data_IF_740966344123
#
_entry.id   IF_740966344123
#
_cell.length_a   1.000
_cell.length_b   1.000
_cell.length_c   1.000
_cell.angle_alpha   90.00
_cell.angle_beta   90.00
_cell.angle_gamma   90.00
#
_symmetry.space_group_name_H-M   'P 1'
#
loop_
_entity.id
_entity.type
_entity.pdbx_description
1 polymer ?
#
# COMPACT_ATOMS: atom_id res chain seq x y z
N UNK A 1 22.94 36.75 9.74
CA UNK A 1 21.17 36.26 10.36
C UNK A 1 21.38 34.64 9.58
N UNK A 2 21.55 33.80 10.23
CA UNK A 2 20.96 32.57 9.85
C UNK A 2 19.92 31.98 10.50
N UNK A 3 18.77 32.36 9.24
CA UNK A 3 17.37 31.48 9.59
C UNK A 3 17.11 30.40 9.84
N UNK A 4 16.77 30.16 10.89
CA UNK A 4 16.98 28.51 12.06
C UNK A 4 15.50 28.50 11.16
N UNK A 5 14.56 27.87 10.16
CA UNK A 5 13.38 26.98 9.85
C UNK A 5 13.49 26.02 10.54
N UNK A 6 13.29 25.70 11.94
CA UNK A 6 12.30 24.69 12.68
C UNK A 6 11.68 25.07 12.27
N UNK A 7 10.56 24.84 11.36
CA UNK A 7 9.51 24.44 10.62
C UNK A 7 8.95 23.00 11.48
N UNK A 8 8.43 23.18 12.38
CA UNK A 8 7.89 21.61 13.03
C UNK A 8 6.96 21.19 12.55
N UNK A 9 6.61 19.71 12.02
CA UNK A 9 4.95 19.68 11.74
C UNK A 9 3.99 20.32 12.61
N UNK A 10 3.23 21.10 11.86
CA UNK A 10 2.20 21.65 12.52
C UNK A 10 1.79 20.74 13.22
N UNK A 11 0.88 20.11 14.92
CA UNK A 11 0.30 19.21 15.11
C UNK A 11 -1.31 19.13 14.98
N UNK A 12 -1.35 20.40 14.77
CA UNK A 12 -2.66 20.50 14.55
C UNK A 12 -3.11 20.63 13.19
N UNK A 13 -2.48 20.40 11.91
CA UNK A 13 -2.74 19.79 10.57
C UNK A 13 -2.54 18.22 10.68
N UNK A 14 -1.71 17.52 11.31
CA UNK A 14 -2.09 16.03 11.17
C UNK A 14 -3.28 15.65 12.12
N UNK A 15 -3.35 16.54 13.30
CA UNK A 15 -4.77 15.96 14.05
C UNK A 15 -6.01 16.02 13.15
N UNK A 16 -6.46 17.16 12.75
CA UNK A 16 -7.27 17.55 11.46
C UNK A 16 -7.21 16.07 10.12
N UNK A 17 -6.19 16.13 9.57
CA UNK A 17 -6.42 14.65 8.50
C UNK A 17 -6.78 13.80 9.05
N UNK A 18 -6.18 12.80 10.68
CA UNK A 18 -6.95 11.98 11.65
C UNK A 18 -8.23 12.10 11.50
N UNK A 19 -8.54 13.44 12.01
CA UNK A 19 -10.87 13.61 12.62
C UNK A 19 -11.03 13.36 10.71
N UNK A 20 -10.50 13.76 9.99
CA UNK A 20 -11.01 13.82 8.45
C UNK A 20 -10.80 12.40 7.92
N UNK A 21 -10.00 11.24 8.44
CA UNK A 21 -10.04 9.81 7.87
C UNK A 21 -11.36 9.30 8.76
N UNK A 22 -11.35 9.24 10.02
CA UNK A 22 -12.83 9.04 10.64
C UNK A 22 -14.28 9.43 10.21
N UNK A 23 -14.29 10.24 9.46
CA UNK A 23 -15.09 11.20 8.37
C UNK A 23 -15.69 11.35 7.31
N UNK A 24 -14.37 9.86 6.56
CA UNK A 24 -14.48 9.77 4.94
C UNK A 24 -15.62 8.12 5.09
N UNK A 25 -16.90 9.45 5.03
CA UNK A 25 -17.70 7.90 4.49
C UNK A 25 -18.31 8.82 2.88
N UNK A 26 -19.84 8.08 2.32
CA UNK A 26 -20.36 8.70 0.87
C UNK A 26 -21.43 7.49 0.64
N UNK A 27 -22.17 8.34 0.53
CA UNK A 27 -23.64 7.60 -0.33
C UNK A 27 -23.41 6.53 -1.33
N UNK A 28 -22.57 6.83 -1.99
CA UNK A 28 -22.28 5.84 -3.61
C UNK A 28 -20.66 6.04 -3.96
N UNK A 29 -20.60 4.74 -4.68
CA UNK A 29 -19.34 4.71 -5.10
C UNK A 29 -18.28 6.17 -5.55
N UNK A 30 -18.86 6.70 -6.32
CA UNK A 30 -18.52 8.17 -6.95
C UNK A 30 -18.08 9.16 -5.98
N UNK A 31 -18.84 9.46 -5.43
CA UNK A 31 -18.68 10.44 -4.23
C UNK A 31 -17.30 10.12 -3.38
N UNK A 32 -17.58 8.57 -3.17
CA UNK A 32 -16.43 8.30 -1.79
C UNK A 32 -15.04 8.37 -2.69
N UNK A 33 -14.84 7.81 -4.02
CA UNK A 33 -14.07 7.98 -4.97
C UNK A 33 -13.49 9.37 -4.74
N UNK A 34 -14.30 10.31 -5.32
CA UNK A 34 -13.62 11.87 -4.77
C UNK A 34 -13.16 12.54 -3.69
N UNK A 35 -14.59 11.68 -2.54
CA UNK A 35 -13.73 12.56 -0.86
C UNK A 35 -12.38 11.71 -0.87
N UNK A 36 -11.95 10.13 -1.35
CA UNK A 36 -10.41 10.14 -1.05
C UNK A 36 -9.65 10.77 -1.65
N UNK A 37 -9.49 11.22 -3.39
CA UNK A 37 -8.33 11.67 -3.97
C UNK A 37 -8.35 13.33 -3.27
N UNK A 38 -9.49 13.86 -2.45
CA UNK A 38 -9.31 15.33 -2.08
C UNK A 38 -8.60 15.02 -0.74
N UNK A 39 -8.94 14.00 0.12
CA UNK A 39 -7.88 14.02 1.21
C UNK A 39 -6.71 13.16 0.61
N UNK A 40 -6.83 12.44 -0.47
CA UNK A 40 -4.90 12.30 -0.39
C UNK A 40 -4.36 13.45 -1.10
N UNK A 41 -4.84 14.33 -1.89
CA UNK A 41 -4.51 15.70 -1.94
C UNK A 41 -4.07 16.62 -1.11
N UNK A 42 -5.03 16.17 0.13
CA UNK A 42 -4.86 17.61 1.69
C UNK A 42 -3.76 16.51 2.02
N UNK A 43 -3.25 15.75 2.44
CA UNK A 43 -2.41 14.80 3.09
C UNK A 43 -0.79 15.12 2.23
N UNK A 44 -0.80 14.85 0.94
CA UNK A 44 0.29 15.56 0.16
C UNK A 44 0.83 17.11 -0.06
N UNK A 45 -0.29 17.52 0.34
CA UNK A 45 -0.06 19.09 0.76
C UNK A 45 0.24 19.88 2.25
N UNK A 46 0.21 18.93 3.02
CA UNK A 46 0.33 19.25 4.52
C UNK A 46 1.57 18.57 5.34
N UNK A 47 1.78 17.46 4.95
CA UNK A 47 3.02 16.58 5.28
C UNK A 47 3.89 16.74 3.90
N UNK A 48 5.48 16.88 4.98
CA UNK A 48 6.13 18.44 4.09
C UNK A 48 7.59 16.82 3.34
N UNK A 49 7.50 15.76 4.14
CA UNK A 49 8.29 15.32 3.83
C UNK A 49 8.03 13.48 3.90
N UNK A 50 9.05 12.29 3.64
CA UNK A 50 8.57 11.11 3.55
C UNK A 50 8.47 10.53 5.23
N UNK A 51 9.09 10.98 5.92
CA UNK A 51 9.34 10.65 7.83
C UNK A 51 7.91 11.22 8.02
N UNK A 52 6.98 12.28 8.12
CA UNK A 52 6.61 12.98 8.27
C UNK A 52 5.17 12.03 7.61
N UNK A 53 5.19 11.57 6.68
CA UNK A 53 4.17 10.77 6.16
C UNK A 53 3.86 9.32 6.66
N UNK A 54 5.28 8.78 6.70
CA UNK A 54 5.64 7.46 7.89
C UNK A 54 4.62 7.57 8.77
N UNK A 55 4.90 8.74 9.63
CA UNK A 55 4.23 8.68 10.78
C UNK A 55 2.70 8.87 10.88
N UNK A 56 2.27 9.52 10.05
CA UNK A 56 1.27 9.97 9.85
C UNK A 56 0.43 8.58 9.70
N UNK A 57 0.44 7.76 8.44
CA UNK A 57 -0.02 6.74 8.03
C UNK A 57 0.20 5.44 9.15
N UNK A 58 1.20 5.53 9.88
CA UNK A 58 1.19 4.53 11.12
C UNK A 58 0.06 5.01 12.33
N UNK A 59 -0.11 6.12 12.75
CA UNK A 59 -1.03 6.56 13.22
C UNK A 59 -3.15 6.53 12.84
N UNK A 60 -2.84 6.05 11.78
CA UNK A 60 -4.14 5.26 10.98
C UNK A 60 -4.99 4.29 11.73
N UNK A 61 -4.93 4.63 12.99
CA UNK A 61 -5.70 3.52 13.65
C UNK A 61 -7.06 3.00 13.20
N UNK A 62 -7.20 1.45 12.66
CA UNK A 62 -8.65 1.18 11.94
C UNK A 62 -9.78 0.31 12.95
N UNK A 63 -10.29 0.96 13.70
CA UNK A 63 -11.56 0.35 13.98
C UNK A 63 -12.84 -0.95 13.86
N UNK A 64 -13.11 -0.70 12.45
CA UNK A 64 -13.58 -1.74 11.30
C UNK A 64 -12.58 -2.25 10.25
N UNK A 65 -13.94 -3.09 9.75
CA UNK A 65 -13.16 -3.53 8.58
C UNK A 65 -13.34 -2.85 7.25
N UNK A 66 -14.11 -1.98 7.14
CA UNK A 66 -14.40 -0.42 6.12
C UNK A 66 -13.18 0.40 6.34
N UNK A 67 -13.14 0.86 7.49
CA UNK A 67 -11.44 1.70 7.78
C UNK A 67 -10.26 1.10 7.28
N UNK A 68 -10.23 -0.18 8.06
CA UNK A 68 -8.99 -0.94 7.09
C UNK A 68 -8.99 -1.20 6.00
N UNK A 69 -9.74 -1.30 5.04
CA UNK A 69 -10.24 -1.27 3.83
C UNK A 69 -9.79 0.15 3.10
N UNK A 70 -10.42 1.15 3.63
CA UNK A 70 -10.06 2.58 3.36
C UNK A 70 -8.22 2.95 3.70
N UNK A 71 -7.70 2.23 4.70
CA UNK A 71 -6.60 2.87 5.27
C UNK A 71 -5.43 2.34 4.13
N UNK A 72 -5.90 0.87 3.75
CA UNK A 72 -5.16 0.42 2.22
C UNK A 72 -5.21 0.95 0.82
N UNK A 73 -6.43 1.42 0.97
CA UNK A 73 -6.66 2.38 -0.34
C UNK A 73 -5.80 3.47 -0.39
N UNK A 74 -5.81 3.94 1.08
CA UNK A 74 -4.43 5.57 1.35
C UNK A 74 -3.54 4.83 0.72
N UNK A 75 -2.94 3.83 1.65
CA UNK A 75 -1.70 3.34 1.75
C UNK A 75 -1.44 2.99 -0.01
N UNK A 76 -1.60 2.45 -0.46
CA UNK A 76 -1.95 1.89 -2.10
C UNK A 76 -1.29 3.19 -2.81
N UNK A 77 -2.58 4.23 -2.78
CA UNK A 77 -2.33 5.38 -3.24
C UNK A 77 -0.92 6.79 -3.23
N UNK A 78 -0.64 6.30 -1.63
CA UNK A 78 0.69 6.97 -1.13
C UNK A 78 1.65 6.16 -1.22
N UNK A 79 1.83 5.00 -2.08
CA UNK A 79 2.83 4.23 -2.38
C UNK A 79 3.51 3.78 -0.69
N UNK A 80 3.16 3.47 0.13
CA UNK A 80 3.67 2.97 1.33
C UNK A 80 3.59 1.41 1.17
N UNK A 81 4.72 0.71 0.56
CA UNK A 81 4.51 -0.39 -0.09
C UNK A 81 5.59 -1.41 1.33
N UNK A 82 5.77 -0.46 2.33
CA UNK A 82 6.65 -1.59 3.70
C UNK A 82 5.34 -1.31 4.49
N UNK A 83 4.46 -0.99 4.63
CA UNK A 83 3.33 -0.99 5.53
C UNK A 83 2.12 -1.76 4.88
N UNK A 84 1.52 -2.02 3.74
CA UNK A 84 0.67 -2.76 3.02
C UNK A 84 1.30 -4.05 2.85
N UNK A 85 3.32 -4.15 3.09
CA UNK A 85 3.68 -5.36 3.13
C UNK A 85 3.69 -6.12 4.91
N UNK A 86 3.83 -5.49 5.90
CA UNK A 86 3.53 -5.71 6.87
C UNK A 86 1.80 -5.98 6.94
N UNK A 87 1.04 -5.28 6.58
CA UNK A 87 -0.29 -5.43 6.36
C UNK A 87 -1.08 -6.60 5.78
N UNK A 88 -0.38 -7.22 4.73
CA UNK A 88 -0.18 -8.39 4.01
C UNK A 88 -0.27 -9.59 4.71
N UNK A 89 0.75 -9.86 5.89
CA UNK A 89 1.31 -10.54 6.59
C UNK A 89 -0.35 -11.18 7.65
N UNK A 90 -1.01 -9.96 7.94
CA UNK A 90 -1.80 -10.15 9.27
C UNK A 90 -3.74 -9.84 8.76
N UNK A 91 -3.76 -9.64 7.16
CA UNK A 91 -5.05 -9.46 6.42
C UNK A 91 -5.91 -10.61 6.43
N UNK A 92 -7.47 -10.13 6.04
CA UNK A 92 -7.98 -11.04 5.62
C UNK A 92 -7.95 -11.14 4.25
N UNK A 93 -8.25 -11.84 3.16
CA UNK A 93 -8.46 -12.38 1.84
C UNK A 93 -9.27 -11.35 1.01
N UNK A 94 -10.14 -9.99 1.63
CA UNK A 94 -10.29 -9.83 0.54
C UNK A 94 -9.20 -8.58 0.78
N UNK A 95 -8.81 -8.03 1.81
CA UNK A 95 -7.68 -6.87 2.19
C UNK A 95 -6.35 -7.52 1.23
N UNK A 96 -6.25 -9.09 0.91
CA UNK A 96 -5.36 -9.43 0.58
C UNK A 96 -5.41 -9.28 -1.04
N UNK A 97 -6.40 -9.67 -1.20
CA UNK A 97 -6.68 -9.57 -2.69
C UNK A 97 -6.73 -8.12 -3.61
N UNK A 98 -7.17 -6.75 -2.46
CA UNK A 98 -7.25 -5.79 -3.18
C UNK A 98 -5.62 -5.15 -3.22
N UNK A 99 -4.88 -5.51 -2.23
CA UNK A 99 -3.23 -5.37 -2.07
C UNK A 99 -2.47 -5.80 -3.23
N UNK A 100 -2.55 -7.00 -3.47
CA UNK A 100 -1.98 -7.53 -4.63
C UNK A 100 -2.05 -7.84 -6.22
N UNK A 101 -4.12 -6.56 -5.98
CA UNK A 101 -4.75 -6.76 -7.78
C UNK A 101 -3.72 -5.38 -7.92
N UNK A 102 -3.32 -4.90 -6.98
CA UNK A 102 -2.63 -3.19 -7.63
C UNK A 102 -0.77 -3.01 -8.29
N UNK A 103 -1.19 -3.13 -9.50
CA UNK A 103 0.12 -3.25 -10.13
C UNK A 103 1.16 -2.16 -9.89
N UNK A 104 0.75 -0.98 -9.62
CA UNK A 104 1.61 0.05 -9.14
C UNK A 104 2.44 -0.59 -7.76
N UNK A 105 1.92 -1.49 -6.62
CA UNK A 105 2.53 -1.94 -5.65
C UNK A 105 3.04 -2.85 -6.10
N UNK A 106 2.72 -4.16 -7.12
CA UNK A 106 3.39 -4.99 -7.68
C UNK A 106 4.62 -5.04 -8.51
N UNK A 107 4.89 -3.84 -9.38
CA UNK A 107 5.75 -3.63 -9.94
C UNK A 107 6.74 -2.88 -9.03
N UNK A 108 6.39 -1.88 -7.69
CA UNK A 108 7.48 -1.26 -6.90
C UNK A 108 8.04 -1.97 -6.09
N UNK A 109 7.07 -2.70 -5.51
CA UNK A 109 7.72 -4.61 -4.99
C UNK A 109 8.82 -5.51 -5.45
N UNK A 110 8.51 -5.70 -7.33
CA UNK A 110 9.05 -6.26 -8.22
C UNK A 110 10.55 -5.90 -8.38
N UNK A 111 10.31 -4.39 -8.58
CA UNK A 111 11.75 -3.85 -8.13
C UNK A 111 12.81 -3.58 -7.77
N UNK A 112 12.39 -4.14 -6.59
CA UNK A 112 13.09 -3.63 -4.84
C UNK A 112 13.75 -5.45 -4.45
N UNK A 113 12.23 -6.21 -4.63
CA UNK A 113 13.08 -7.47 -4.14
C UNK A 113 13.67 -8.69 -4.95
N UNK A 114 13.98 -9.14 -4.36
CA UNK A 114 14.39 -10.48 -5.17
C UNK A 114 13.64 -11.83 -4.88
N UNK A 115 13.30 -12.69 -6.17
CA UNK A 115 12.25 -13.61 -6.33
C UNK A 115 12.66 -14.03 -5.38
N UNK A 116 13.19 -15.02 -4.59
CA UNK A 116 13.35 -15.78 -3.56
C UNK A 116 12.83 -15.26 -2.27
N UNK A 117 12.84 -13.93 -2.27
CA UNK A 117 12.05 -13.41 -0.92
C UNK A 117 10.86 -13.03 -0.86
N UNK A 118 10.13 -12.97 -2.37
CA UNK A 118 9.08 -12.91 -2.59
C UNK A 118 8.20 -14.23 -2.79
N UNK A 119 8.73 -15.29 -2.73
CA UNK A 119 7.84 -16.16 -2.65
C UNK A 119 8.06 -17.09 -1.55
N UNK A 120 9.25 -16.81 -0.73
CA UNK A 120 9.26 -16.86 1.22
C UNK A 120 8.13 -15.93 2.04
N UNK A 121 8.12 -14.58 1.44
CA UNK A 121 7.83 -13.61 2.57
C UNK A 121 6.13 -12.75 2.25
N UNK A 122 5.67 -13.72 0.58
CA UNK A 122 4.53 -12.84 0.54
C UNK A 122 3.92 -13.76 -0.18
N UNK A 123 4.11 -14.42 -1.20
CA UNK A 123 3.08 -15.65 -1.90
C UNK A 123 2.49 -16.63 -0.70
N UNK A 124 2.95 -16.89 0.90
CA UNK A 124 2.46 -17.71 1.66
C UNK A 124 0.83 -17.34 2.26
N UNK A 125 0.89 -15.82 2.04
CA UNK A 125 0.62 -14.92 2.55
C UNK A 125 -0.94 -14.81 1.70
N UNK A 126 -0.62 -15.53 0.41
CA UNK A 126 -2.01 -14.77 -0.59
C UNK A 126 -2.44 -15.96 -1.49
N UNK A 127 -3.91 -16.07 -1.17
CA UNK A 127 -4.51 -16.83 -1.89
C UNK A 127 -4.25 -17.61 -3.52
N UNK A 128 -3.89 -18.82 -3.41
CA UNK A 128 -3.77 -19.63 -4.74
C UNK A 128 -3.96 -18.84 -5.81
N UNK A 129 -5.62 -18.54 -5.82
CA UNK A 129 -5.94 -17.60 -6.89
C UNK A 129 -5.17 -16.43 -7.44
N UNK A 130 -5.00 -16.00 -6.24
CA UNK A 130 -4.60 -14.42 -6.68
C UNK A 130 -3.12 -14.56 -6.80
N UNK A 131 -2.13 -15.53 -6.43
CA UNK A 131 -1.23 -15.64 -6.32
C UNK A 131 -0.71 -16.18 -7.93
N UNK A 132 -1.70 -16.95 -8.37
CA UNK A 132 -1.97 -17.64 -10.32
C UNK A 132 -1.81 -16.25 -11.26
N UNK A 133 -2.89 -15.25 -10.64
CA UNK A 133 -2.79 -13.83 -11.09
C UNK A 133 -1.92 -12.59 -10.96
N UNK A 134 -1.20 -13.17 -9.72
CA UNK A 134 -0.03 -12.38 -9.67
C UNK A 134 1.13 -12.38 -10.68
N UNK A 135 1.62 -14.02 -10.63
CA UNK A 135 2.48 -15.02 -11.35
C UNK A 135 2.32 -14.58 -12.82
N UNK A 136 0.97 -14.63 -13.14
CA UNK A 136 0.52 -14.29 -14.48
C UNK A 136 0.70 -13.02 -15.13
N UNK A 137 0.36 -12.02 -13.89
CA UNK A 137 1.07 -10.07 -14.64
C UNK A 137 2.30 -10.23 -14.25
N UNK A 138 2.69 -10.62 -13.65
CA UNK A 138 4.61 -10.57 -13.33
C UNK A 138 4.95 -11.14 -14.66
N UNK A 139 4.59 -11.96 -15.45
CA UNK A 139 5.31 -12.65 -16.69
C UNK A 139 5.21 -11.06 -18.06
N UNK A 140 3.83 -10.62 -17.86
CA UNK A 140 3.85 -9.76 -18.79
C UNK A 140 4.57 -7.92 -18.21
N UNK A 141 4.91 -7.99 -17.09
CA UNK A 141 5.66 -6.94 -16.61
C UNK A 141 7.10 -6.93 -16.43
N UNK A 142 7.90 -8.18 -16.11
CA UNK A 142 9.26 -8.37 -15.95
C UNK A 142 9.31 -8.83 -18.00
N UNK A 143 10.58 -8.08 -18.42
CA UNK A 143 11.46 -7.73 -19.45
C UNK A 143 12.38 -8.72 -19.88
N UNK A 144 12.93 -9.43 -18.15
CA UNK A 144 14.26 -9.81 -18.31
C UNK A 144 13.89 -11.74 -17.85
N UNK A 145 14.21 -12.18 -18.77
CA UNK A 145 13.86 -14.01 -19.18
C UNK A 145 14.25 -14.50 -18.28
N UNK A 146 15.41 -14.19 -17.07
CA UNK A 146 16.37 -14.96 -16.42
C UNK A 146 15.76 -14.86 -15.08
N UNK A 147 15.00 -13.08 -14.45
CA UNK A 147 13.98 -13.36 -13.54
C UNK A 147 12.91 -14.12 -13.95
N UNK A 148 12.33 -14.12 -14.57
CA UNK A 148 10.91 -14.48 -15.37
C UNK A 148 10.89 -16.03 -15.33
N UNK A 149 11.92 -16.64 -15.26
CA UNK A 149 12.76 -18.18 -15.14
C UNK A 149 12.63 -18.74 -13.58
N UNK A 150 13.08 -17.45 -13.21
CA UNK A 150 13.38 -18.10 -11.54
C UNK A 150 11.86 -17.87 -10.73
N UNK A 151 11.33 -17.03 -11.45
CA UNK A 151 9.54 -17.14 -10.48
C UNK A 151 8.57 -18.13 -10.89
N UNK A 152 9.02 -19.13 -12.18
CA UNK A 152 8.36 -19.98 -12.45
C UNK A 152 9.21 -21.33 -11.64
N UNK A 153 10.51 -21.35 -11.49
CA UNK A 153 10.93 -22.39 -11.12
C UNK A 153 10.71 -22.80 -9.48
N UNK A 154 10.70 -21.54 -8.93
CA UNK A 154 10.59 -21.25 -7.58
C UNK A 154 8.91 -21.67 -7.12
N UNK A 155 8.53 -21.54 -7.69
CA UNK A 155 6.84 -21.97 -7.65
C UNK A 155 6.22 -23.41 -8.14
N UNK A 156 6.86 -23.97 -8.71
CA UNK A 156 6.92 -25.69 -9.25
C UNK A 156 7.69 -26.45 -7.82
N UNK A 157 8.34 -25.93 -6.73
CA UNK A 157 8.88 -26.82 -5.98
C UNK A 157 7.63 -26.59 -4.75
N UNK A 158 6.74 -25.35 -4.79
CA UNK A 158 5.77 -25.32 -3.71
C UNK A 158 4.37 -26.40 -3.79
N UNK A 159 4.35 -27.00 -5.20
CA UNK A 159 3.32 -28.25 -5.38
C UNK A 159 3.74 -29.50 -5.04
#
# INVERSE_FOLDING_TARGET
MEKNIEEDANPNKLKQLLEEFYKLEGNNMPEKRKRLNHYIIKIKQNIRDDQELSAFTKMLKTDDIKQQKLKIEILLQLRRNDQLLHMLKEADLISTAKITTNLIFLSDMFSQMKCEDFFKNIVPFIPFSATEKIINRLVKVLTDEDLAEGYFEANNDQI
#
